data_IF_259942711720
#
_entry.id   IF_259942711720
#
_cell.length_a   1.000
_cell.length_b   1.000
_cell.length_c   1.000
_cell.angle_alpha   90.00
_cell.angle_beta   90.00
_cell.angle_gamma   90.00
#
_symmetry.space_group_name_H-M   'P 1'
#
loop_
_entity.id
_entity.type
_entity.pdbx_description
1 polymer ?
#
# COMPACT_ATOMS: atom_id res chain seq x y z
N UNK A 1 -3.73 -39.74 -4.78
CA UNK A 1 -3.85 -38.09 -4.98
C UNK A 1 -5.19 -38.06 -6.50
N UNK A 2 -5.96 -36.75 -6.44
CA UNK A 2 -7.27 -36.49 -7.08
C UNK A 2 -6.57 -36.34 -8.51
N UNK A 3 -7.20 -37.30 -9.92
CA UNK A 3 -6.54 -36.32 -11.48
C UNK A 3 -6.43 -35.37 -11.55
N UNK A 4 -7.31 -34.11 -11.09
CA UNK A 4 -6.96 -32.93 -11.57
C UNK A 4 -5.55 -31.94 -10.72
N UNK A 5 -5.15 -32.50 -9.58
CA UNK A 5 -4.06 -32.46 -8.43
C UNK A 5 -3.09 -32.85 -9.35
N UNK A 6 -2.87 -34.04 -10.04
CA UNK A 6 -1.99 -35.07 -11.38
C UNK A 6 -1.71 -33.91 -11.61
N UNK A 7 -2.58 -33.81 -13.04
CA UNK A 7 -2.42 -32.72 -13.60
C UNK A 7 -2.15 -31.32 -13.58
N UNK A 8 -2.51 -30.71 -12.37
CA UNK A 8 -2.40 -29.58 -12.00
C UNK A 8 -0.73 -29.68 -11.91
N UNK A 9 -0.09 -30.65 -11.04
CA UNK A 9 1.55 -31.33 -10.93
C UNK A 9 2.57 -31.09 -12.18
N UNK A 10 1.61 -32.12 -12.71
CA UNK A 10 1.98 -31.90 -14.48
C UNK A 10 2.58 -30.39 -15.24
N UNK A 11 1.62 -29.96 -15.28
CA UNK A 11 1.47 -28.54 -15.82
C UNK A 11 2.64 -27.84 -15.20
N UNK A 12 2.44 -27.41 -13.47
CA UNK A 12 3.54 -26.81 -12.44
C UNK A 12 5.03 -27.32 -13.48
N UNK A 13 5.16 -28.54 -13.18
CA UNK A 13 6.32 -28.95 -13.43
C UNK A 13 7.01 -28.11 -14.94
N UNK A 14 5.89 -28.75 -15.84
CA UNK A 14 6.06 -27.67 -17.48
C UNK A 14 6.64 -26.61 -16.97
N UNK A 15 5.77 -25.36 -16.51
CA UNK A 15 6.35 -23.94 -15.97
C UNK A 15 7.86 -24.14 -15.01
N UNK A 16 8.03 -24.76 -14.00
CA UNK A 16 9.04 -24.78 -13.39
C UNK A 16 10.32 -25.14 -13.79
N UNK A 17 10.30 -26.37 -15.13
CA UNK A 17 11.27 -26.45 -15.64
C UNK A 17 11.38 -25.58 -16.83
N UNK A 18 10.37 -24.91 -17.41
CA UNK A 18 10.76 -23.58 -18.34
C UNK A 18 10.43 -23.95 -19.75
N UNK A 19 9.94 -25.67 -19.58
CA UNK A 19 8.78 -25.54 -20.81
C UNK A 19 7.63 -24.45 -21.33
N UNK A 20 7.25 -24.35 -20.10
CA UNK A 20 6.21 -23.44 -20.40
C UNK A 20 6.97 -22.33 -19.65
N UNK A 21 7.00 -20.90 -20.77
CA UNK A 21 7.93 -19.37 -20.17
C UNK A 21 6.35 -18.95 -19.95
N UNK A 22 6.94 -17.73 -18.73
CA UNK A 22 6.03 -16.34 -18.44
C UNK A 22 5.19 -16.16 -19.87
N UNK A 23 4.20 -15.65 -19.66
CA UNK A 23 3.69 -15.18 -20.92
C UNK A 23 3.26 -16.41 -21.96
N UNK A 24 3.61 -16.97 -22.00
CA UNK A 24 2.71 -19.01 -22.83
C UNK A 24 1.77 -18.33 -22.12
N UNK A 25 1.04 -18.99 -23.34
CA UNK A 25 -0.37 -19.49 -23.54
C UNK A 25 -0.72 -21.04 -23.63
N UNK A 26 -1.31 -21.28 -21.96
CA UNK A 26 -1.57 -22.69 -21.92
C UNK A 26 -2.51 -23.35 -23.08
N UNK A 27 -2.16 -24.68 -23.50
CA UNK A 27 -3.37 -25.32 -24.25
C UNK A 27 -4.98 -25.00 -24.34
N UNK A 28 -5.99 -24.94 -24.94
CA UNK A 28 -6.97 -24.76 -24.66
C UNK A 28 -7.73 -25.91 -23.91
N UNK A 29 -8.80 -25.70 -23.02
CA UNK A 29 -9.28 -27.01 -22.28
C UNK A 29 -9.58 -27.95 -22.78
N UNK A 30 -10.15 -28.13 -23.93
CA UNK A 30 -10.22 -28.62 -25.03
C UNK A 30 -8.84 -29.98 -25.39
N UNK A 31 -8.02 -28.74 -26.16
CA UNK A 31 -6.75 -29.98 -26.02
C UNK A 31 -6.25 -30.32 -25.33
N UNK A 32 -6.06 -29.59 -23.59
CA UNK A 32 -5.99 -30.66 -22.21
C UNK A 32 -7.08 -31.69 -22.10
N UNK A 33 -7.99 -31.86 -22.57
CA UNK A 33 -9.06 -33.23 -22.28
C UNK A 33 -7.92 -34.02 -23.59
N UNK A 34 -8.11 -33.83 -24.48
CA UNK A 34 -7.54 -34.68 -25.66
C UNK A 34 -5.89 -35.08 -25.66
N UNK A 35 -5.40 -34.24 -24.47
CA UNK A 35 -3.89 -34.58 -24.44
C UNK A 35 -3.56 -35.38 -23.22
N UNK A 36 -4.25 -34.88 -22.52
CA UNK A 36 -4.11 -36.18 -21.00
C UNK A 36 -5.12 -37.01 -20.91
N UNK A 37 -5.92 -37.22 -21.71
CA UNK A 37 -7.40 -37.89 -21.58
C UNK A 37 -8.35 -38.04 -20.31
N UNK A 38 -8.55 -36.87 -19.64
CA UNK A 38 -9.36 -36.66 -18.97
C UNK A 38 -10.55 -35.85 -18.81
N UNK A 39 -11.95 -35.39 -18.32
CA UNK A 39 -12.69 -35.19 -18.83
C UNK A 39 -12.54 -33.61 -18.39
N UNK A 40 -13.00 -32.79 -18.98
CA UNK A 40 -13.29 -31.26 -18.76
C UNK A 40 -13.34 -30.92 -17.50
N UNK A 41 -13.87 -31.13 -16.15
CA UNK A 41 -14.17 -30.58 -15.35
C UNK A 41 -12.81 -31.01 -14.20
N UNK A 42 -12.07 -31.98 -14.53
CA UNK A 42 -10.72 -31.92 -14.07
C UNK A 42 -9.84 -30.99 -14.21
N UNK A 43 -9.98 -31.19 -16.17
CA UNK A 43 -9.34 -29.49 -16.73
C UNK A 43 -9.46 -28.37 -15.78
N UNK A 44 -10.82 -28.07 -15.71
CA UNK A 44 -11.12 -26.70 -15.05
C UNK A 44 -10.76 -26.78 -13.51
N UNK A 45 -10.88 -28.02 -12.77
CA UNK A 45 -10.25 -28.06 -10.99
C UNK A 45 -8.45 -27.76 -11.19
N UNK A 46 -8.11 -28.28 -12.21
CA UNK A 46 -6.43 -28.54 -12.38
C UNK A 46 -6.19 -27.15 -12.25
N UNK A 47 -6.65 -26.48 -13.21
CA UNK A 47 -6.28 -24.99 -14.03
C UNK A 47 -7.16 -23.79 -13.03
N UNK A 48 -7.45 -23.81 -12.17
CA UNK A 48 -8.44 -22.96 -10.61
C UNK A 48 -7.02 -23.37 -9.46
N UNK A 49 -6.51 -24.28 -9.33
CA UNK A 49 -5.69 -24.92 -8.27
C UNK A 49 -4.40 -23.77 -8.69
N UNK A 50 -3.99 -23.99 -10.02
CA UNK A 50 -3.11 -23.16 -10.33
C UNK A 50 -2.45 -21.71 -10.45
N UNK A 51 -4.11 -21.49 -11.16
CA UNK A 51 -4.48 -20.24 -10.56
C UNK A 51 -4.49 -19.11 -9.24
N UNK A 52 -4.98 -20.31 -8.23
CA UNK A 52 -4.99 -20.14 -6.89
C UNK A 52 -3.52 -20.59 -6.39
N UNK A 53 -2.60 -20.88 -6.76
CA UNK A 53 -1.53 -20.96 -6.44
C UNK A 53 -0.60 -19.90 -7.48
N UNK A 54 -1.09 -18.96 -7.63
CA UNK A 54 -0.22 -18.21 -8.87
C UNK A 54 0.51 -18.31 -9.48
N UNK A 55 0.36 -19.62 -10.39
CA UNK A 55 1.39 -20.20 -11.80
C UNK A 55 0.61 -19.41 -13.10
N UNK A 56 -0.45 -19.24 -13.17
CA UNK A 56 -1.42 -18.96 -13.76
C UNK A 56 -2.26 -18.24 -13.75
N UNK A 57 -2.42 -17.24 -14.65
CA UNK A 57 -3.69 -16.23 -14.90
C UNK A 57 -4.59 -16.61 -16.00
N UNK A 58 -6.08 -15.80 -15.97
CA UNK A 58 -7.03 -16.50 -17.25
C UNK A 58 -7.22 -14.90 -18.01
N UNK A 59 -7.54 -15.08 -19.27
CA UNK A 59 -7.94 -13.76 -19.84
C UNK A 59 -9.06 -14.21 -20.43
N UNK A 60 -9.82 -13.08 -19.92
CA UNK A 60 -11.18 -13.31 -20.57
C UNK A 60 -11.61 -13.93 -21.99
N UNK A 61 -12.43 -14.63 -22.60
CA UNK A 61 -11.98 -15.43 -24.00
C UNK A 61 -11.25 -15.34 -25.05
N UNK A 62 -9.83 -15.19 -23.95
CA UNK A 62 -8.39 -15.46 -24.77
C UNK A 62 -7.93 -17.14 -24.04
N UNK A 63 -8.13 -17.78 -22.15
CA UNK A 63 -7.26 -18.50 -21.99
C UNK A 63 -6.78 -18.48 -21.17
N UNK A 64 -5.66 -18.87 -20.85
CA UNK A 64 -4.74 -19.49 -19.48
C UNK A 64 -3.51 -18.84 -20.03
N UNK A 65 -2.75 -18.01 -19.09
CA UNK A 65 -1.29 -18.23 -19.19
C UNK A 65 -0.52 -18.16 -18.23
N UNK A 66 0.64 -18.29 -18.54
CA UNK A 66 1.77 -18.18 -17.39
C UNK A 66 2.12 -17.38 -16.73
N UNK A 67 2.03 -17.27 -15.49
CA UNK A 67 2.47 -15.93 -14.73
C UNK A 67 3.86 -16.31 -14.28
N UNK A 68 4.04 -17.48 -13.56
CA UNK A 68 5.40 -17.65 -12.88
C UNK A 68 6.85 -17.86 -14.07
N UNK A 69 7.75 -17.49 -13.63
CA UNK A 69 9.18 -17.80 -14.30
C UNK A 69 9.87 -19.30 -13.59
N UNK A 70 10.43 -20.08 -14.86
CA UNK A 70 11.16 -21.41 -14.02
C UNK A 70 12.18 -20.73 -13.14
N UNK A 71 12.68 -19.59 -13.26
CA UNK A 71 13.83 -18.95 -11.93
C UNK A 71 13.50 -18.59 -10.63
N UNK A 72 12.62 -19.51 -10.32
CA UNK A 72 12.40 -19.97 -8.77
C UNK A 72 13.73 -19.94 -7.63
N UNK A 73 15.18 -19.56 -7.71
CA UNK A 73 15.89 -20.05 -7.20
C UNK A 73 17.09 -19.05 -7.55
N UNK A 74 16.58 -17.69 -7.91
CA UNK A 74 17.09 -16.32 -7.74
C UNK A 74 17.20 -15.92 -6.32
N UNK A 75 17.60 -15.97 -5.58
CA UNK A 75 18.35 -15.22 -3.77
C UNK A 75 17.36 -13.76 -4.61
N UNK A 76 16.99 -12.94 -3.45
CA UNK A 76 16.64 -11.88 -3.62
C UNK A 76 17.68 -10.61 -3.25
N UNK A 77 18.12 -9.87 -4.23
CA UNK A 77 19.02 -9.01 -4.25
C UNK A 77 18.49 -7.78 -3.34
N UNK A 78 19.45 -7.67 -2.15
CA UNK A 78 19.55 -6.36 -1.45
C UNK A 78 19.22 -4.89 -2.29
N UNK A 79 19.93 -4.94 -3.55
CA UNK A 79 19.71 -3.91 -4.40
C UNK A 79 18.53 -3.33 -4.62
N UNK A 80 18.32 -2.32 -4.38
CA UNK A 80 17.03 -1.60 -4.77
C UNK A 80 16.90 -1.53 -6.02
N UNK A 81 16.21 -2.56 -6.68
CA UNK A 81 16.85 -2.58 -8.23
C UNK A 81 15.21 -2.57 -8.49
N UNK A 82 15.35 -2.11 -9.69
CA UNK A 82 13.82 -1.78 -10.54
C UNK A 82 13.77 -2.58 -11.49
N UNK A 83 14.50 -4.30 -11.10
CA UNK A 83 14.10 -5.70 -11.63
C UNK A 83 12.95 -6.10 -10.29
N UNK A 84 12.57 -5.66 -9.21
CA UNK A 84 11.27 -6.02 -8.58
C UNK A 84 10.23 -5.27 -9.10
N UNK A 85 9.90 -4.50 -9.98
CA UNK A 85 8.83 -3.83 -10.37
C UNK A 85 8.25 -5.10 -11.74
N UNK A 86 6.77 -5.50 -11.73
CA UNK A 86 5.97 -5.85 -12.07
C UNK A 86 5.88 -5.22 -13.34
N UNK A 87 6.84 -5.26 -13.98
CA UNK A 87 6.54 -4.46 -15.65
C UNK A 87 5.75 -5.39 -16.61
N UNK A 88 6.58 -6.57 -16.71
CA UNK A 88 6.13 -7.50 -17.37
C UNK A 88 4.53 -7.91 -17.49
N UNK A 89 4.22 -7.96 -16.28
CA UNK A 89 2.92 -8.30 -15.41
C UNK A 89 1.97 -7.26 -16.27
N UNK A 90 2.35 -6.14 -15.82
CA UNK A 90 1.89 -4.23 -16.02
C UNK A 90 1.54 -4.25 -17.70
N UNK A 91 2.65 -4.95 -18.38
CA UNK A 91 2.50 -4.49 -19.44
C UNK A 91 1.17 -5.32 -20.26
N UNK A 92 1.22 -6.43 -19.84
CA UNK A 92 0.65 -7.51 -20.18
C UNK A 92 -1.06 -7.28 -20.07
N UNK A 93 -1.32 -6.64 -18.60
CA UNK A 93 -2.33 -6.18 -18.53
C UNK A 93 -3.02 -4.78 -19.11
N UNK A 94 -1.86 -4.09 -19.37
CA UNK A 94 -2.16 -2.98 -20.18
C UNK A 94 -2.62 -3.17 -21.61
N UNK A 95 -1.71 -4.41 -22.63
CA UNK A 95 -1.48 -4.35 -23.96
C UNK A 95 -3.17 -5.26 -23.66
N UNK A 96 -3.94 -5.52 -22.89
CA UNK A 96 -5.33 -6.14 -22.63
C UNK A 96 -6.24 -4.84 -22.15
N UNK A 97 -5.99 -4.29 -21.74
CA UNK A 97 -6.78 -2.87 -21.35
C UNK A 97 -7.04 -2.24 -22.89
N UNK A 98 -5.93 -1.74 -23.66
CA UNK A 98 -6.02 -1.42 -24.79
C UNK A 98 -6.96 -2.67 -25.63
N UNK A 99 -7.04 -3.93 -25.90
CA UNK A 99 -7.58 -4.76 -26.74
C UNK A 99 -9.42 -4.37 -26.40
N UNK A 100 -9.59 -4.23 -25.54
CA UNK A 100 -11.46 -4.37 -24.95
C UNK A 100 -11.45 -2.95 -24.64
N UNK A 101 -10.12 -1.49 -25.45
CA UNK A 101 -10.88 0.09 -25.28
C UNK A 101 -11.98 0.12 -25.96
N UNK A 102 -12.54 -0.93 -26.92
CA UNK A 102 -13.82 -1.09 -28.09
C UNK A 102 -14.82 -0.83 -26.96
N UNK A 103 -14.56 -1.70 -25.52
CA UNK A 103 -15.89 -1.65 -24.51
C UNK A 103 -15.82 -0.85 -23.37
N UNK A 104 -14.56 -0.47 -23.64
CA UNK A 104 -14.47 0.55 -22.87
C UNK A 104 -14.91 1.88 -23.33
N UNK A 105 -16.17 2.17 -22.97
CA UNK A 105 -16.78 3.92 -23.20
C UNK A 105 -16.28 5.03 -23.12
N UNK A 106 -15.03 5.03 -23.69
CA UNK A 106 -13.92 6.16 -23.36
C UNK A 106 -14.62 7.56 -23.40
N UNK A 107 -15.94 7.43 -24.16
CA UNK A 107 -17.09 8.61 -24.66
C UNK A 107 -18.30 9.02 -23.23
N UNK A 108 -18.06 7.89 -22.29
CA UNK A 108 -19.14 8.16 -21.22
C UNK A 108 -18.66 8.69 -19.90
N UNK A 109 -18.86 9.79 -19.26
CA UNK A 109 -18.63 10.35 -17.95
C UNK A 109 -18.60 9.58 -17.36
N UNK A 110 -17.66 8.14 -16.86
CA UNK A 110 -17.54 7.36 -15.62
C UNK A 110 -18.06 8.02 -14.60
N UNK A 111 -18.48 7.57 -13.46
CA UNK A 111 -18.69 8.14 -11.96
C UNK A 111 -17.16 8.61 -11.49
N UNK A 112 -17.28 9.76 -10.92
CA UNK A 112 -16.48 10.73 -9.90
C UNK A 112 -15.56 9.65 -8.96
N UNK A 113 -15.94 8.47 -8.84
CA UNK A 113 -15.82 7.72 -8.07
C UNK A 113 -14.65 6.91 -8.65
N UNK A 114 -14.83 6.83 -10.00
CA UNK A 114 -13.58 5.67 -10.34
C UNK A 114 -14.44 4.83 -11.25
N UNK A 115 -13.79 3.62 -11.80
CA UNK A 115 -14.20 2.83 -12.39
C UNK A 115 -14.83 1.35 -11.46
N UNK A 116 -16.34 1.03 -11.73
CA UNK A 116 -16.81 -0.03 -10.62
C UNK A 116 -16.08 -1.31 -10.50
N UNK A 117 -15.58 -1.90 -11.90
CA UNK A 117 -14.87 -3.11 -12.09
C UNK A 117 -13.32 -2.90 -10.88
N UNK A 118 -12.88 -2.04 -11.03
CA UNK A 118 -11.26 -1.38 -9.86
C UNK A 118 -11.82 -1.68 -8.59
N UNK A 119 -13.13 -0.41 -8.21
CA UNK A 119 -13.74 -1.10 -7.05
C UNK A 119 -14.11 -2.19 -6.83
N UNK A 120 -14.67 -3.11 -7.55
CA UNK A 120 -15.23 -4.52 -6.91
C UNK A 120 -13.58 -5.30 -7.03
N UNK A 121 -12.76 -5.20 -7.71
CA UNK A 121 -11.70 -5.77 -7.30
C UNK A 121 -10.58 -5.70 -6.38
N UNK A 122 -10.93 -4.08 -5.64
CA UNK A 122 -10.35 -3.79 -4.09
C UNK A 122 -11.00 -3.94 -3.17
N UNK A 123 -12.07 -4.76 -3.24
CA UNK A 123 -12.69 -4.83 -2.05
C UNK A 123 -12.25 -6.06 -1.24
N UNK A 124 -12.29 -7.12 -1.63
CA UNK A 124 -11.24 -8.04 -1.22
C UNK A 124 -10.06 -7.41 -0.32
N UNK A 125 -9.33 -6.95 -1.78
CA UNK A 125 -8.03 -6.59 -0.88
C UNK A 125 -7.96 -5.61 0.26
N UNK A 126 -9.12 -4.45 -0.02
CA UNK A 126 -8.83 -3.90 1.18
C UNK A 126 -9.81 -4.66 2.66
N UNK A 127 -10.20 -5.56 2.53
CA UNK A 127 -10.66 -6.17 3.66
C UNK A 127 -9.54 -7.31 4.38
N UNK A 128 -8.85 -7.47 4.07
CA UNK A 128 -7.37 -8.12 3.58
C UNK A 128 -6.57 -7.70 4.86
N UNK A 129 -6.66 -5.83 4.47
CA UNK A 129 -5.88 -4.72 5.13
C UNK A 129 -6.45 -4.17 6.56
N UNK A 130 -7.56 -5.03 7.02
CA UNK A 130 -8.66 -4.85 7.93
C UNK A 130 -9.47 -3.80 7.72
N UNK A 131 -9.85 -3.48 6.57
CA UNK A 131 -10.91 -1.91 5.96
C UNK A 131 -12.31 -1.90 5.79
N UNK A 132 -13.19 -2.51 6.44
CA UNK A 132 -14.28 -2.73 6.26
C UNK A 132 -14.98 -1.93 5.23
N UNK A 133 -15.44 -2.01 4.30
CA UNK A 133 -16.33 -0.74 3.48
C UNK A 133 -17.31 -1.10 2.53
N UNK A 134 -18.41 -0.21 2.32
CA UNK A 134 -19.44 -0.35 1.59
C UNK A 134 -18.72 0.27 -0.26
N UNK A 135 -19.22 0.03 -1.41
CA UNK A 135 -18.75 -0.08 -2.78
C UNK A 135 -18.77 1.99 -2.50
N UNK A 136 -19.90 1.73 -2.40
CA UNK A 136 -20.05 3.52 -2.48
C UNK A 136 -19.42 4.58 -1.45
N UNK A 137 -18.67 4.30 -0.35
CA UNK A 137 -17.70 4.74 0.39
C UNK A 137 -16.21 4.96 -0.51
N UNK A 138 -16.30 4.02 -1.65
CA UNK A 138 -14.67 4.14 -1.58
C UNK A 138 -14.34 4.89 -3.26
N UNK A 139 -13.90 6.09 -3.05
CA UNK A 139 -13.40 6.57 -4.14
C UNK A 139 -11.84 6.36 -4.52
N UNK A 140 -11.80 6.02 -6.30
CA UNK A 140 -10.38 5.96 -6.53
C UNK A 140 -10.09 7.34 -6.76
N UNK A 141 -8.60 7.64 -6.54
CA UNK A 141 -7.54 8.67 -6.92
C UNK A 141 -6.28 8.42 -7.37
N UNK A 142 -5.61 9.64 -7.74
CA UNK A 142 -4.00 9.66 -8.58
C UNK A 142 -3.06 9.89 -7.40
N UNK A 143 -3.55 9.05 -6.52
CA UNK A 143 -2.85 8.89 -5.31
C UNK A 143 -3.17 9.82 -3.72
N UNK A 144 -2.04 9.62 -3.24
CA UNK A 144 -2.65 10.54 -1.56
C UNK A 144 -2.80 11.53 -1.53
N UNK A 145 -1.54 12.53 -1.97
CA UNK A 145 -1.71 13.98 -2.56
C UNK A 145 -2.72 14.25 -3.38
N UNK A 146 -3.93 13.64 -3.68
CA UNK A 146 -4.69 14.32 -4.88
C UNK A 146 -5.86 14.16 -3.26
N UNK A 147 -5.47 12.68 -3.00
CA UNK A 147 -7.07 12.84 -1.66
C UNK A 147 -7.06 13.92 -0.89
N UNK A 148 -5.18 13.94 -0.11
CA UNK A 148 -4.96 15.24 0.92
C UNK A 148 -5.33 16.53 0.69
N UNK A 149 -5.48 16.83 -0.64
CA UNK A 149 -5.87 18.57 -0.98
C UNK A 149 -6.95 18.55 -1.11
N UNK A 150 -7.61 17.23 -1.46
CA UNK A 150 -9.44 17.85 -1.81
C UNK A 150 -9.96 17.35 -0.16
N UNK A 151 -9.53 16.54 0.61
CA UNK A 151 -10.10 16.65 1.96
C UNK A 151 -9.68 18.26 3.07
N UNK A 152 -8.49 18.39 2.65
CA UNK A 152 -8.07 19.49 3.11
C UNK A 152 -9.09 20.56 3.03
N UNK A 153 -9.44 20.74 2.03
CA UNK A 153 -10.50 21.66 1.25
C UNK A 153 -11.71 21.58 1.66
N UNK A 154 -11.89 20.33 1.78
CA UNK A 154 -13.87 19.83 1.83
C UNK A 154 -13.95 20.28 3.82
N UNK A 155 -12.45 19.87 4.67
CA UNK A 155 -13.08 19.73 6.11
C UNK A 155 -12.37 21.57 6.59
N UNK A 156 -12.90 22.17 6.07
CA UNK A 156 -12.51 23.84 6.75
C UNK A 156 -13.21 24.23 7.84
N UNK A 157 -12.77 25.59 7.87
CA UNK A 157 -13.48 26.09 9.43
C UNK A 157 -12.98 26.09 10.91
N UNK A 158 -12.32 25.05 10.98
CA UNK A 158 -11.49 24.84 11.86
C UNK A 158 -9.65 24.82 11.67
N UNK A 159 -8.71 24.48 12.63
CA UNK A 159 -7.64 23.56 12.57
C UNK A 159 -7.55 22.13 12.43
N UNK A 160 -6.21 22.17 11.88
CA UNK A 160 -5.94 20.65 11.69
C UNK A 160 -4.84 20.36 12.75
N UNK A 161 -4.96 18.87 13.60
CA UNK A 161 -4.02 18.36 13.78
C UNK A 161 -3.11 17.45 13.18
N UNK A 162 -1.56 17.75 13.50
CA UNK A 162 -0.74 17.11 12.51
C UNK A 162 0.26 16.55 13.94
N UNK A 163 0.42 14.68 13.27
CA UNK A 163 1.63 14.11 14.23
C UNK A 163 3.15 15.08 14.06
N UNK A 164 3.94 15.39 14.80
CA UNK A 164 4.94 16.10 14.23
C UNK A 164 6.55 15.11 15.53
N UNK A 165 7.37 14.18 13.98
CA UNK A 165 7.10 14.63 12.84
C UNK A 165 6.01 13.79 11.96
N UNK A 166 6.17 14.19 10.75
CA UNK A 166 4.83 13.44 9.78
C UNK A 166 5.59 13.81 8.37
N UNK A 167 4.64 13.25 7.25
CA UNK A 167 5.12 13.06 5.87
C UNK A 167 4.75 14.63 5.60
N UNK A 168 6.31 14.71 4.98
CA UNK A 168 7.02 16.04 4.31
C UNK A 168 5.57 16.88 3.19
N UNK A 169 5.20 15.94 2.65
CA UNK A 169 4.06 16.55 1.55
C UNK A 169 2.87 17.03 2.18
N UNK A 170 2.41 16.60 3.59
CA UNK A 170 1.48 16.75 3.78
C UNK A 170 1.66 18.02 4.63
N UNK A 171 2.86 18.52 5.29
CA UNK A 171 3.53 19.49 5.69
C UNK A 171 3.26 20.71 4.68
N UNK A 172 3.98 20.46 3.38
CA UNK A 172 4.54 21.59 2.39
C UNK A 172 2.30 21.98 2.19
N UNK A 173 1.84 20.97 2.05
CA UNK A 173 0.54 21.30 1.39
C UNK A 173 -0.55 22.16 2.40
N UNK A 174 -0.21 22.25 3.85
CA UNK A 174 -0.72 22.59 5.00
C UNK A 174 -0.22 24.06 4.82
N UNK A 175 0.75 24.28 4.61
CA UNK A 175 1.39 25.82 4.61
C UNK A 175 0.77 26.08 3.08
N UNK A 176 1.15 25.71 1.94
CA UNK A 176 0.95 26.03 0.77
C UNK A 176 -0.89 26.73 0.57
N UNK A 177 -1.60 25.93 1.38
CA UNK A 177 -2.80 25.76 1.96
C UNK A 177 -3.13 27.10 3.12
N UNK A 178 -2.12 27.46 3.58
CA UNK A 178 -2.37 28.55 4.54
C UNK A 178 -3.66 27.48 5.71
N UNK A 179 -3.38 26.43 5.93
CA UNK A 179 -4.55 25.83 6.77
C UNK A 179 -3.80 25.86 8.10
N UNK A 180 -4.71 26.72 9.04
CA UNK A 180 -4.68 26.76 10.54
C UNK A 180 -4.13 25.50 11.21
N UNK A 181 -3.18 25.43 11.55
CA UNK A 181 -3.03 23.53 12.03
C UNK A 181 -1.95 23.69 13.90
N UNK A 182 -1.93 23.11 14.35
CA UNK A 182 -1.19 22.84 15.60
C UNK A 182 -0.68 21.32 15.37
N UNK A 183 0.56 20.67 16.40
CA UNK A 183 0.95 19.51 16.24
C UNK A 183 1.15 19.17 17.57
N UNK A 184 1.21 17.78 17.37
CA UNK A 184 1.04 16.40 18.38
C UNK A 184 2.57 15.95 18.45
N UNK A 185 3.20 15.54 19.32
CA UNK A 185 4.49 15.23 19.19
C UNK A 185 4.34 13.35 18.55
N UNK A 186 4.74 12.88 17.75
CA UNK A 186 5.32 11.63 17.97
C UNK A 186 6.61 10.97 18.51
N UNK A 187 6.32 10.13 19.14
CA UNK A 187 7.34 9.43 19.41
C UNK A 187 8.23 8.44 18.43
N UNK A 188 9.64 8.32 19.34
CA UNK A 188 10.54 7.60 17.94
C UNK A 188 9.82 6.19 18.00
N UNK A 189 9.33 5.68 19.70
CA UNK A 189 8.81 4.41 19.75
C UNK A 189 7.63 4.09 19.54
N UNK A 190 7.18 5.17 18.66
CA UNK A 190 6.24 5.01 18.13
C UNK A 190 4.54 4.97 19.05
N UNK A 191 4.63 5.78 20.05
CA UNK A 191 3.99 6.63 21.04
C UNK A 191 3.51 7.73 20.30
N UNK A 192 2.33 8.06 21.26
CA UNK A 192 1.32 9.67 21.41
C UNK A 192 0.96 9.83 22.75
N UNK A 193 1.15 11.15 23.38
CA UNK A 193 0.63 11.33 24.23
C UNK A 193 -0.73 11.47 23.89
N UNK A 194 -1.46 10.47 24.92
CA UNK A 194 -2.89 10.86 24.59
C UNK A 194 -3.94 11.13 25.51
N UNK A 195 -3.09 11.46 26.70
CA UNK A 195 -3.53 12.54 27.44
C UNK A 195 -3.64 14.16 27.02
N UNK A 196 -2.89 14.24 26.21
CA UNK A 196 -2.52 16.16 25.74
C UNK A 196 -3.67 15.71 24.00
N UNK A 197 -3.62 15.02 23.07
CA UNK A 197 -4.35 14.62 22.20
C UNK A 197 -5.83 14.45 23.06
N UNK A 198 -6.30 13.97 24.22
CA UNK A 198 -7.90 14.21 24.57
C UNK A 198 -7.81 15.59 25.16
N UNK A 199 -6.73 16.23 25.20
CA UNK A 199 -6.87 18.02 25.79
C UNK A 199 -7.55 18.42 24.67
N UNK A 200 -6.18 18.35 23.58
CA UNK A 200 -6.61 19.19 22.07
C UNK A 200 -7.93 18.56 21.38
N UNK A 201 -8.51 17.30 21.62
CA UNK A 201 -10.01 17.88 20.90
C UNK A 201 -11.43 17.70 21.06
N UNK A 202 -11.01 17.97 23.24
CA UNK A 202 -11.69 18.39 24.09
C UNK A 202 -11.67 20.37 24.22
N UNK A 203 -10.60 20.66 23.34
CA UNK A 203 -10.88 22.24 23.18
C UNK A 203 -11.85 22.89 22.37
N UNK A 204 -12.44 21.51 21.26
CA UNK A 204 -13.17 21.96 20.13
C UNK A 204 -12.66 22.86 18.87
N UNK A 205 -11.49 22.70 19.37
CA UNK A 205 -10.76 23.76 17.87
C UNK A 205 -10.21 23.19 16.63
N UNK A 206 -10.37 21.73 16.78
CA UNK A 206 -10.05 20.85 15.93
C UNK A 206 -11.04 20.30 14.72
N UNK A 207 -10.53 20.10 13.75
CA UNK A 207 -12.08 19.25 12.58
C UNK A 207 -11.52 18.26 12.05
N UNK A 208 -9.64 17.95 12.05
CA UNK A 208 -9.42 16.61 11.43
C UNK A 208 -7.90 16.75 12.35
N UNK A 209 -7.80 15.20 12.42
CA UNK A 209 -6.16 14.65 12.92
C UNK A 209 -5.67 13.63 11.83
N UNK A 210 -4.52 14.19 10.81
CA UNK A 210 -4.02 13.89 10.28
C UNK A 210 -2.61 12.60 11.09
N UNK A 211 -2.93 11.48 10.66
CA UNK A 211 -2.21 10.43 11.21
C UNK A 211 -1.58 9.06 10.26
N UNK A 212 -0.52 8.99 10.61
CA UNK A 212 0.31 7.50 9.79
C UNK A 212 0.21 6.44 10.95
N UNK A 213 -1.07 5.50 10.98
CA UNK A 213 -0.84 4.87 12.15
C UNK A 213 -0.02 3.38 12.03
N UNK A 214 0.48 3.21 10.95
CA UNK A 214 0.96 2.10 10.55
C UNK A 214 2.29 2.23 9.58
N UNK A 215 3.40 1.45 10.11
CA UNK A 215 4.81 1.78 9.68
C UNK A 215 4.85 3.92 9.30
N UNK A 216 4.84 4.28 10.27
CA UNK A 216 4.89 5.46 10.82
C UNK A 216 6.37 6.43 9.24
N UNK A 217 5.86 7.26 9.10
CA UNK A 217 6.34 7.95 7.64
C UNK A 217 6.89 9.57 8.25
N UNK A 218 7.87 9.89 9.00
CA UNK A 218 9.96 9.16 8.96
C UNK A 218 10.01 8.50 10.07
N UNK A 219 9.05 7.82 11.29
CA UNK A 219 9.82 6.98 12.29
C UNK A 219 9.73 5.48 11.76
N UNK A 220 8.84 4.80 11.19
CA UNK A 220 8.68 3.15 11.02
C UNK A 220 7.91 2.90 11.78
N UNK A 221 7.66 3.20 13.15
CA UNK A 221 6.33 2.31 14.26
C UNK A 221 5.47 2.67 13.75
N UNK A 222 4.46 1.65 14.71
CA UNK A 222 3.61 1.70 14.43
C UNK A 222 2.38 1.90 15.92
N UNK A 223 1.39 2.18 16.03
CA UNK A 223 0.42 2.45 17.01
C UNK A 223 0.21 1.51 17.28
N UNK A 224 -0.12 0.91 19.04
CA UNK A 224 -0.26 -0.13 19.21
C UNK A 224 -1.58 -0.50 19.30
N UNK A 225 -2.80 -1.66 19.74
CA UNK A 225 -4.00 -1.79 19.56
C UNK A 225 -5.00 -0.84 20.26
N UNK A 226 -4.10 -0.71 21.73
CA UNK A 226 -5.15 -0.07 22.39
C UNK A 226 -4.69 1.21 22.14
N UNK A 227 -3.59 2.09 21.93
CA UNK A 227 -3.23 3.50 21.37
C UNK A 227 -4.36 3.60 20.43
N UNK A 228 -4.55 2.70 19.39
CA UNK A 228 -5.65 2.94 17.94
C UNK A 228 -7.35 2.82 18.99
N UNK A 229 -7.23 1.88 19.83
CA UNK A 229 -8.79 2.20 19.88
C UNK A 229 -9.28 3.61 20.89
N UNK A 230 -8.06 3.91 21.73
CA UNK A 230 -8.11 5.36 22.75
C UNK A 230 -8.39 6.73 21.21
N UNK A 231 -7.48 6.68 20.13
CA UNK A 231 -7.32 7.65 19.38
C UNK A 231 -9.20 7.40 18.50
N UNK A 232 -9.49 5.75 18.27
CA UNK A 232 -10.43 6.43 17.48
C UNK A 232 -11.89 6.51 18.39
N UNK A 233 -11.96 6.39 19.51
CA UNK A 233 -13.09 7.08 20.64
C UNK A 233 -12.61 8.20 20.83
N UNK A 234 -11.81 8.84 21.36
CA UNK A 234 -11.51 10.51 21.14
C UNK A 234 -11.90 11.32 20.33
N UNK A 235 -11.61 11.07 18.73
CA UNK A 235 -12.21 11.16 17.56
C UNK A 235 -13.89 11.38 17.28
N UNK A 236 -14.97 9.97 18.05
CA UNK A 236 -15.81 10.13 17.76
C UNK A 236 -16.43 10.97 19.12
N UNK A 237 -15.89 11.23 20.29
CA UNK A 237 -16.36 11.63 21.32
C UNK A 237 -16.34 12.96 20.83
N UNK A 238 -15.64 13.99 20.37
CA UNK A 238 -15.11 14.93 20.08
C UNK A 238 -15.42 15.25 18.69
N UNK A 239 -16.16 14.59 17.74
CA UNK A 239 -16.36 14.23 16.46
C UNK A 239 -15.11 15.33 15.72
N UNK A 240 -13.94 14.71 15.48
CA UNK A 240 -13.20 15.11 15.43
C UNK A 240 -12.95 13.84 13.84
N UNK A 241 -12.45 14.44 12.68
CA UNK A 241 -11.90 13.31 11.61
C UNK A 241 -10.93 12.63 12.09
N UNK A 242 -10.58 11.76 11.56
CA UNK A 242 -9.11 11.26 11.31
C UNK A 242 -8.87 11.03 9.60
N UNK A 243 -7.78 11.63 9.54
CA UNK A 243 -7.53 11.02 8.34
C UNK A 243 -6.18 10.00 7.99
N UNK A 244 -5.87 8.70 8.14
CA UNK A 244 -5.29 7.59 7.99
C UNK A 244 -4.87 7.43 6.92
N UNK A 245 -3.55 8.32 6.83
CA UNK A 245 -2.63 7.38 5.72
C UNK A 245 -1.74 6.14 5.84
N UNK A 246 -2.45 5.22 5.38
CA UNK A 246 -2.32 4.01 5.41
C UNK A 246 -1.16 3.49 3.88
N UNK A 247 -0.20 4.02 4.00
CA UNK A 247 0.72 4.13 2.36
C UNK A 247 1.57 2.88 2.49
N UNK A 248 1.78 1.83 3.77
CA UNK A 248 2.61 0.43 3.78
C UNK A 248 1.41 -0.35 4.41
N UNK A 249 0.02 -0.46 3.88
CA UNK A 249 -0.86 -1.88 4.43
C UNK A 249 -0.21 -3.04 3.73
N UNK A 250 0.60 -3.42 2.70
CA UNK A 250 0.59 -4.38 1.69
C UNK A 250 1.47 -5.06 3.16
N UNK A 251 2.35 -4.49 3.57
CA UNK A 251 3.40 -4.91 4.26
C UNK A 251 3.56 -5.17 5.61
N UNK A 252 2.18 -5.46 6.38
CA UNK A 252 1.31 -5.48 7.67
C UNK A 252 1.50 -7.00 7.73
N UNK A 253 2.11 -7.34 8.90
CA UNK A 253 2.25 -9.13 8.95
C UNK A 253 0.95 -8.85 10.54
N UNK A 254 0.39 -10.36 10.61
CA UNK A 254 -0.03 -10.53 11.38
C UNK A 254 -1.68 -10.39 11.19
N UNK A 255 -1.89 -9.66 12.53
CA UNK A 255 -3.57 -8.95 12.80
C UNK A 255 -2.94 -7.93 13.34
N UNK A 256 -2.26 -6.75 12.87
CA UNK A 256 -2.37 -5.36 13.38
C UNK A 256 -2.89 -4.66 12.07
N UNK A 257 -4.29 -4.04 12.72
CA UNK A 257 -5.58 -3.31 11.82
C UNK A 257 -5.11 -2.08 11.88
N UNK A 258 -6.05 -1.30 11.06
CA UNK A 258 -5.78 0.41 11.15
C UNK A 258 -6.89 0.68 12.27
N UNK A 259 -6.59 2.26 12.16
CA UNK A 259 -7.46 2.81 12.48
C UNK A 259 -9.42 2.78 12.74
N UNK A 260 -8.65 2.60 10.78
CA UNK A 260 -10.57 2.31 10.24
C UNK A 260 -11.71 0.91 10.81
N UNK A 261 -10.51 0.19 11.32
CA UNK A 261 -11.37 -1.00 11.37
C UNK A 261 -11.97 -0.91 12.57
N UNK A 262 -11.49 0.14 13.93
CA UNK A 262 -11.82 0.47 15.29
C UNK A 262 -13.21 1.40 15.35
N UNK A 263 -13.58 1.96 14.29
CA UNK A 263 -14.29 3.27 13.64
C UNK A 263 -15.36 2.84 13.31
N UNK A 264 -16.40 2.91 14.22
CA UNK A 264 -17.99 2.34 14.36
C UNK A 264 -18.99 3.74 13.94
N UNK A 265 -18.10 5.03 13.88
CA UNK A 265 -19.15 6.24 14.10
C UNK A 265 -18.73 7.03 12.67
N UNK A 266 -18.19 6.55 12.12
CA UNK A 266 -17.77 7.14 10.68
C UNK A 266 -16.21 8.60 10.56
N UNK A 267 -15.55 8.28 11.46
CA UNK A 267 -14.98 9.49 12.01
C UNK A 267 -13.59 9.01 11.37
N UNK A 268 -13.54 8.36 10.99
CA UNK A 268 -11.77 7.46 10.35
C UNK A 268 -11.73 7.72 9.01
N UNK A 269 -11.15 8.66 8.05
CA UNK A 269 -11.06 8.90 6.57
C UNK A 269 -9.92 7.38 5.93
N UNK A 270 -10.13 6.71 5.65
CA UNK A 270 -9.02 5.87 5.10
C UNK A 270 -8.29 5.91 3.94
N UNK A 271 -7.08 6.34 3.89
CA UNK A 271 -6.17 6.83 2.89
C UNK A 271 -5.37 5.82 2.48
N UNK A 272 -5.36 5.29 1.32
CA UNK A 272 -3.86 4.54 0.28
C UNK A 272 -3.42 4.87 -0.70
N UNK A 273 -2.33 5.04 -0.74
CA UNK A 273 -1.26 4.37 -2.31
C UNK A 273 -0.84 3.44 -2.31
N UNK A 274 -0.94 2.78 -3.81
CA UNK A 274 -0.52 1.44 -4.29
C UNK A 274 1.06 1.96 -4.51
N UNK A 275 1.64 3.32 -4.53
CA UNK A 275 2.97 3.25 -4.99
C UNK A 275 4.12 2.85 -4.38
N UNK A 276 4.14 2.42 -3.13
CA UNK A 276 4.86 1.37 -1.99
C UNK A 276 5.37 0.07 -2.72
N UNK A 277 3.81 -0.42 -2.64
CA UNK A 277 4.11 -1.40 -3.37
C UNK A 277 4.25 -1.96 -4.73
N UNK A 278 3.82 -1.04 -6.07
CA UNK A 278 4.30 -1.65 -7.42
C UNK A 278 5.34 -0.34 -7.55
N UNK A 279 4.65 1.05 -7.94
CA UNK A 279 5.37 2.47 -8.43
C UNK A 279 4.82 3.74 -8.25
N UNK A 280 5.58 4.17 -8.16
CA UNK A 280 4.72 6.09 -7.96
C UNK A 280 4.65 6.69 -9.06
N UNK A 281 5.17 5.73 -10.20
CA UNK A 281 4.49 6.61 -11.46
C UNK A 281 2.89 5.94 -12.40
N UNK A 282 2.65 4.99 -11.30
CA UNK A 282 1.16 4.12 -11.71
C UNK A 282 -0.02 5.12 -11.18
N UNK A 283 -0.06 6.02 -10.15
CA UNK A 283 -0.47 7.23 -9.58
C UNK A 283 -1.95 6.68 -9.52
N UNK A 284 -1.78 5.61 -8.70
CA UNK A 284 -3.31 5.11 -8.16
C UNK A 284 -3.57 4.92 -6.44
N UNK A 285 -4.43 5.55 -6.03
CA UNK A 285 -4.61 5.55 -4.89
C UNK A 285 -6.12 5.34 -4.18
N UNK A 286 -6.31 5.15 -3.32
CA UNK A 286 -7.80 5.21 -2.38
C UNK A 286 -8.12 6.03 -1.71
N UNK A 287 -9.31 6.32 -1.39
CA UNK A 287 -9.87 6.87 -0.59
C UNK A 287 -10.90 5.80 0.32
N UNK A 288 -11.35 5.92 1.30
CA UNK A 288 -12.52 5.17 1.93
C UNK A 288 -12.95 6.23 2.99
N UNK A 289 -14.59 6.71 2.65
CA UNK A 289 -15.07 7.61 3.08
C UNK A 289 -16.00 7.56 4.32
N UNK A 290 -16.61 8.20 4.71
CA UNK A 290 -17.54 8.45 5.56
C UNK A 290 -18.90 8.74 4.73
N UNK A 291 -19.86 8.18 4.68
CA UNK A 291 -21.03 8.31 3.85
C UNK A 291 -21.57 9.83 3.45
N UNK A 292 -21.56 10.92 4.44
CA UNK A 292 -21.96 12.38 4.15
C UNK A 292 -20.63 12.45 3.03
N UNK A 293 -19.36 12.01 3.77
CA UNK A 293 -18.39 13.23 2.99
C UNK A 293 -18.18 12.52 1.45
N UNK A 294 -18.56 11.39 0.93
CA UNK A 294 -18.49 10.86 -0.67
C UNK A 294 -19.16 11.64 -1.34
N UNK A 295 -20.16 12.03 -1.43
CA UNK A 295 -20.60 12.91 -2.41
C UNK A 295 -19.80 14.76 -2.31
N UNK A 296 -19.59 15.16 -1.43
CA UNK A 296 -18.53 16.04 -1.44
C UNK A 296 -17.10 16.45 -1.93
N UNK A 297 -16.67 15.24 -1.85
CA UNK A 297 -15.12 14.71 -2.29
C UNK A 297 -15.37 14.58 -3.44
N UNK A 298 -16.62 13.67 -4.29
CA UNK A 298 -16.52 13.12 -5.51
C UNK A 298 -16.57 14.48 -6.62
N UNK A 299 -17.59 15.15 -6.15
CA UNK A 299 -17.78 16.65 -6.79
C UNK A 299 -16.44 17.44 -7.04
N UNK A 300 -15.28 17.49 -6.03
CA UNK A 300 -14.38 18.14 -6.01
C UNK A 300 -13.14 17.27 -6.90
N UNK A 301 -13.02 16.12 -6.43
CA UNK A 301 -12.61 15.48 -7.50
C UNK A 301 -13.08 15.67 -9.02
N UNK A 302 -13.88 15.55 -9.10
CA UNK A 302 -14.26 16.18 -10.76
C UNK A 302 -13.81 17.14 -11.18
N UNK A 303 -13.63 18.20 -10.39
CA UNK A 303 -12.80 19.66 -11.14
C UNK A 303 -11.19 19.54 -11.13
N UNK A 304 -10.61 18.63 -10.58
CA UNK A 304 -9.50 18.20 -10.95
C UNK A 304 -9.14 17.29 -12.03
N UNK A 305 -9.60 16.04 -11.78
CA UNK A 305 -9.10 15.22 -12.91
C UNK A 305 -10.24 14.73 -13.17
N UNK A 306 -11.63 14.55 -13.16
CA UNK A 306 -12.90 14.15 -13.80
C UNK A 306 -13.05 12.53 -13.61
N UNK A 307 -12.38 11.57 -14.01
CA UNK A 307 -12.33 10.37 -13.83
C UNK A 307 -10.98 9.45 -13.45
N UNK A 308 -9.96 10.18 -12.80
CA UNK A 308 -8.52 9.99 -12.93
C UNK A 308 -8.50 9.09 -14.18
N UNK A 309 -7.12 8.24 -14.67
CA UNK A 309 -6.35 7.63 -15.45
C UNK A 309 -7.36 6.33 -15.75
N UNK A 310 -8.73 6.21 -16.81
CA UNK A 310 -9.52 5.27 -16.77
C UNK A 310 -8.85 4.13 -17.35
N UNK A 311 -7.55 4.25 -18.61
CA UNK A 311 -6.76 3.27 -18.29
C UNK A 311 -6.31 2.13 -17.71
N UNK A 312 -4.86 3.41 -16.64
CA UNK A 312 -4.13 2.57 -15.68
C UNK A 312 -5.32 2.14 -14.66
N UNK A 313 -6.55 2.68 -14.43
CA UNK A 313 -7.40 1.94 -13.57
C UNK A 313 -8.26 0.17 -14.22
N UNK A 314 -8.42 0.32 -15.42
CA UNK A 314 -8.91 -1.14 -16.06
C UNK A 314 -7.32 -2.03 -16.22
N UNK A 315 -5.95 -1.52 -16.32
CA UNK A 315 -4.91 -2.05 -16.34
C UNK A 315 -4.78 -2.84 -14.75
N UNK A 316 -5.02 -2.06 -13.93
CA UNK A 316 -5.03 -2.42 -12.37
C UNK A 316 -5.70 -3.08 -11.71
N UNK A 317 -7.56 -3.30 -12.67
CA UNK A 317 -8.11 -3.97 -11.88
C UNK A 317 -7.83 -5.58 -12.84
N UNK A 318 -7.33 -5.65 -13.96
CA UNK A 318 -6.65 -6.88 -14.38
C UNK A 318 -5.67 -7.19 -13.47
N UNK A 319 -4.35 -6.46 -13.44
CA UNK A 319 -3.66 -6.62 -12.42
C UNK A 319 -4.15 -7.53 -11.56
N UNK A 320 -5.22 -7.17 -10.39
CA UNK A 320 -5.88 -7.42 -9.40
C UNK A 320 -6.70 -9.35 -9.41
N UNK A 321 -7.55 -8.85 -10.48
CA UNK A 321 -8.24 -9.78 -11.06
C UNK A 321 -7.47 -11.40 -11.72
N UNK A 322 -6.43 -11.14 -12.34
CA UNK A 322 -5.39 -11.65 -13.00
C UNK A 322 -4.37 -12.95 -11.65
N UNK A 323 -4.89 -12.45 -10.29
CA UNK A 323 -3.98 -12.76 -9.18
C UNK A 323 -2.33 -12.02 -9.64
N UNK A 324 -2.39 -11.74 -10.43
CA UNK A 324 -0.50 -10.97 -10.14
C UNK A 324 -0.30 -9.91 -9.60
N UNK A 325 -1.43 -9.08 -9.07
CA UNK A 325 -1.06 -8.21 -7.95
C UNK A 325 -0.57 -8.77 -6.40
N UNK A 326 -1.90 -10.19 -6.53
CA UNK A 326 -1.07 -11.08 -4.65
C UNK A 326 0.11 -11.37 -4.98
N UNK A 327 0.35 -12.08 -5.95
CA UNK A 327 1.38 -12.57 -6.23
C UNK A 327 2.90 -11.71 -5.99
N UNK A 328 2.80 -10.55 -6.84
CA UNK A 328 3.95 -9.49 -6.75
C UNK A 328 3.64 -8.78 -5.09
N UNK A 329 2.13 -8.83 -4.66
CA UNK A 329 2.92 -8.14 -3.25
C UNK A 329 3.55 -9.25 -2.65
N UNK A 330 2.83 -10.50 -2.61
CA UNK A 330 3.38 -11.62 -1.42
C UNK A 330 5.28 -11.60 -1.70
N UNK A 331 5.61 -11.44 -3.01
CA UNK A 331 7.22 -11.05 -3.45
C UNK A 331 7.69 -10.19 -2.57
N UNK A 332 7.42 -8.79 -2.78
CA UNK A 332 7.48 -7.61 -1.78
C UNK A 332 8.02 -7.80 -0.44
N UNK A 333 7.07 -8.65 -0.05
CA UNK A 333 6.58 -8.33 1.21
C UNK A 333 7.72 -9.20 2.05
N UNK A 334 8.08 -11.00 1.20
CA UNK A 334 8.48 -11.41 2.04
C UNK A 334 10.39 -10.82 1.35
N UNK A 335 10.71 -10.13 0.63
CA UNK A 335 11.58 -9.77 0.13
C UNK A 335 12.12 -8.16 1.26
N UNK A 336 10.69 -7.44 1.91
CA UNK A 336 11.15 -6.78 2.61
C UNK A 336 11.56 -7.34 3.84
N UNK A 337 10.43 -8.22 4.33
CA UNK A 337 11.35 -8.96 5.74
C UNK A 337 12.79 -9.59 5.71
N UNK A 338 13.07 -10.20 4.83
CA UNK A 338 14.04 -10.43 4.71
C UNK A 338 15.05 -9.54 4.60
N UNK A 339 14.98 -8.39 4.26
CA UNK A 339 15.82 -7.03 4.65
C UNK A 339 15.69 -5.99 5.95
N UNK A 340 14.92 -6.17 6.71
CA UNK A 340 14.30 -6.17 8.03
C UNK A 340 15.15 -7.12 9.07
N UNK A 341 14.79 -8.12 8.73
CA UNK A 341 15.91 -9.17 9.79
C UNK A 341 17.17 -9.45 9.31
N UNK A 342 17.60 -8.62 8.16
CA UNK A 342 18.95 -8.46 7.93
C UNK A 342 19.55 -7.11 8.65
N UNK A 343 18.85 -6.15 8.44
CA UNK A 343 18.72 -4.77 9.00
C UNK A 343 18.85 -5.01 10.46
N UNK A 344 18.23 -6.14 11.31
CA UNK A 344 18.29 -6.05 12.50
C UNK A 344 19.36 -6.79 13.32
N UNK A 345 20.04 -7.55 12.59
CA UNK A 345 20.89 -8.48 12.93
C UNK A 345 21.96 -7.30 12.58
N UNK A 346 22.28 -6.88 11.73
CA UNK A 346 23.26 -5.92 11.00
C UNK A 346 23.35 -4.47 12.00
N UNK A 347 22.60 -4.14 12.75
CA UNK A 347 22.45 -3.18 13.85
C UNK A 347 23.22 -3.59 15.18
N UNK A 348 22.67 -4.97 15.48
CA UNK A 348 23.59 -5.56 16.76
C UNK A 348 24.43 -6.48 16.61
N UNK A 349 24.97 -6.19 15.65
CA UNK A 349 26.57 -7.01 15.39
C UNK A 349 27.05 -5.50 15.12
N UNK A 350 26.91 -4.66 14.66
CA UNK A 350 27.78 -3.38 14.43
C UNK A 350 27.86 -2.73 16.07
N UNK A 351 27.30 -2.71 16.60
CA UNK A 351 26.94 -2.08 17.97
C UNK A 351 26.85 -0.90 17.99
N UNK A 352 25.28 -0.56 17.19
CA UNK A 352 25.06 0.59 17.65
C UNK A 352 23.43 0.17 18.62
N UNK A 353 23.56 1.05 19.62
CA UNK A 353 22.81 1.00 20.73
C UNK A 353 21.66 1.99 21.06
N UNK A 354 21.98 3.62 19.87
CA UNK A 354 20.99 4.56 19.96
C UNK A 354 19.86 4.17 19.35
N UNK A 355 19.09 5.03 19.45
CA UNK A 355 18.05 4.79 18.47
C UNK A 355 16.64 3.54 18.39
N UNK A 356 15.89 4.03 17.59
CA UNK A 356 15.02 2.98 17.41
C UNK A 356 15.02 2.47 15.76
N UNK A 357 15.09 0.59 15.84
CA UNK A 357 14.52 0.10 14.34
C UNK A 357 13.75 0.31 14.03
N UNK A 358 12.59 0.23 13.16
CA UNK A 358 11.19 -0.48 12.45
C UNK A 358 11.62 -0.25 11.16
N UNK A 359 11.48 -1.93 11.18
CA UNK A 359 11.73 -2.25 9.61
C UNK A 359 12.98 -2.74 9.04
N UNK A 360 13.58 -1.82 8.35
CA UNK A 360 14.38 -1.17 7.55
C UNK A 360 15.17 0.34 8.47
N UNK A 361 14.22 0.95 8.67
CA UNK A 361 14.50 2.27 9.21
C UNK A 361 14.59 2.68 10.45
N UNK A 362 15.98 2.53 10.52
CA UNK A 362 17.10 3.25 12.06
C UNK A 362 16.45 4.76 11.86
N UNK A 363 16.35 4.98 13.63
CA UNK A 363 15.81 6.39 13.57
C UNK A 363 16.65 6.68 15.10
N UNK A 364 17.34 7.50 14.78
CA UNK A 364 17.84 8.24 16.00
C UNK A 364 18.39 9.79 16.15
N UNK A 365 18.49 10.10 17.45
CA UNK A 365 19.35 11.44 17.62
C UNK A 365 20.59 11.92 17.41
N UNK A 366 21.05 12.52 16.86
CA UNK A 366 22.54 13.49 16.63
C UNK A 366 22.82 13.24 17.87
N UNK A 367 24.18 12.10 17.70
CA UNK A 367 25.38 12.17 18.85
C UNK A 367 27.02 11.87 18.59
N UNK A 368 27.62 12.72 19.08
CA UNK A 368 28.90 12.65 18.29
C UNK A 368 29.43 10.73 18.44
N UNK A 369 29.41 10.08 19.22
CA UNK A 369 29.57 8.88 19.24
C UNK A 369 28.56 7.93 17.63
N UNK A 370 27.58 8.04 17.61
CA UNK A 370 26.73 7.80 16.21
C UNK A 370 27.28 8.46 15.12
N UNK A 371 27.93 9.60 15.32
CA UNK A 371 28.62 10.30 13.66
C UNK A 371 30.12 9.48 13.69
N UNK A 372 30.44 9.24 14.79
CA UNK A 372 31.91 8.16 14.23
C UNK A 372 31.63 7.06 13.79
N UNK A 373 30.79 6.63 14.66
CA UNK A 373 30.64 4.74 13.99
C UNK A 373 29.69 5.15 12.27
N UNK A 374 28.78 6.41 11.94
CA UNK A 374 28.28 5.89 10.84
C UNK A 374 29.16 6.43 9.69
N UNK A 375 30.50 7.10 9.66
CA UNK A 375 31.82 7.36 9.03
C UNK A 375 32.78 5.82 9.24
N UNK A 376 32.90 5.18 9.98
CA UNK A 376 33.35 3.95 10.14
C UNK A 376 32.91 3.16 9.18
N UNK A 377 31.31 2.94 8.93
CA UNK A 377 30.79 2.05 8.36
C UNK A 377 29.87 2.99 6.66
N UNK A 378 31.06 4.03 6.66
CA UNK A 378 30.21 4.80 5.57
C UNK A 378 28.79 5.29 5.22
N UNK A 379 28.08 5.29 5.96
CA UNK A 379 26.76 5.82 6.11
C UNK A 379 26.60 7.27 6.08
N UNK A 380 26.12 7.81 5.50
CA UNK A 380 24.88 8.95 5.13
C UNK A 380 23.68 8.79 5.70
N UNK A 381 23.51 9.49 6.99
CA UNK A 381 22.25 9.52 7.56
C UNK A 381 21.19 10.69 6.94
N UNK A 382 19.69 10.56 6.68
CA UNK A 382 18.87 11.65 6.01
C UNK A 382 18.64 12.29 7.43
N UNK A 383 18.53 13.50 7.12
CA UNK A 383 18.12 14.56 8.62
C UNK A 383 16.40 14.69 8.14
N UNK A 384 16.04 14.16 9.34
CA UNK A 384 14.30 14.74 9.17
C UNK A 384 14.02 16.39 8.93
N UNK A 385 14.43 17.22 8.72
CA UNK A 385 14.22 18.72 9.37
C UNK A 385 12.53 19.12 8.36
N UNK A 386 12.69 18.16 6.84
CA UNK A 386 11.53 18.29 5.81
C UNK A 386 10.00 17.93 6.93
N UNK A 387 9.92 16.61 7.47
CA UNK A 387 9.14 16.36 8.45
C UNK A 387 8.80 16.69 9.46
N UNK A 388 8.86 17.87 10.06
CA UNK A 388 8.40 18.84 10.74
C UNK A 388 7.92 20.18 10.26
N UNK A 389 7.00 20.50 10.80
CA UNK A 389 6.15 21.69 9.83
C UNK A 389 6.76 23.14 11.02
N UNK A 390 7.20 22.46 12.05
CA UNK A 390 7.53 23.75 13.06
C UNK A 390 8.71 23.42 13.58
N UNK A 391 9.66 24.48 13.39
CA UNK A 391 10.89 24.50 13.46
C UNK A 391 11.30 24.40 14.77
N UNK A 392 10.90 24.09 16.05
CA UNK A 392 11.12 23.90 17.26
C UNK A 392 11.37 22.23 17.73
N UNK A 393 11.58 21.33 17.12
CA UNK A 393 11.61 19.96 17.19
C UNK A 393 12.93 19.78 17.48
N UNK A 394 13.63 18.35 17.85
CA UNK A 394 14.74 18.10 18.30
C UNK A 394 15.06 17.73 16.66
N UNK A 395 16.09 17.27 16.44
CA UNK A 395 16.69 17.22 14.90
C UNK A 395 17.11 15.52 15.21
N UNK A 396 16.42 14.88 14.27
CA UNK A 396 15.84 13.09 14.31
C UNK A 396 16.66 13.39 12.90
N UNK A 397 17.50 11.82 13.23
CA UNK A 397 18.29 11.20 11.61
C UNK A 397 17.25 9.73 11.33
N UNK A 398 17.79 9.61 9.77
CA UNK A 398 17.40 8.11 9.26
C UNK A 398 18.25 7.66 8.98
N UNK A 399 18.52 6.28 8.56
CA UNK A 399 19.20 5.63 7.63
C UNK A 399 18.28 4.30 7.39
N UNK A 400 18.33 4.10 6.37
CA UNK A 400 17.75 3.23 5.55
C UNK A 400 18.74 2.33 5.13
N UNK A 401 18.70 1.03 6.35
CA UNK A 401 18.92 -0.09 6.24
C UNK A 401 18.98 -1.09 5.09
N UNK A 402 17.79 -1.36 4.06
CA UNK A 402 18.01 -2.21 3.43
C UNK A 402 19.14 -1.24 2.14
N UNK A 403 19.50 -0.56 2.33
CA UNK A 403 20.57 -0.08 0.77
C UNK A 403 21.76 -0.51 1.18
N UNK A 404 22.30 -0.89 2.50
CA UNK A 404 23.54 -1.35 2.87
C UNK A 404 23.70 -2.87 2.28
N UNK A 405 25.29 -2.78 1.15
CA UNK A 405 25.25 -3.91 0.56
C UNK A 405 26.04 -4.79 1.59
N UNK A 406 26.29 -5.71 1.57
CA UNK A 406 26.67 -7.21 2.39
C UNK A 406 28.16 -6.92 2.67
N UNK A 407 28.64 -6.42 3.70
CA UNK A 407 30.08 -6.44 3.63
C UNK A 407 30.80 -7.80 4.39
#
# INVERSE_FOLDING_TARGET
MYQYQQLAQLLKNEILNGNLQKGDKLPSIRDLVEQYGVNKDTVQRALRSLKEESFIYAVKKSGYYVLKNADVNKEPSLEGDYSQLPIEDLRICFNQSLASAKDLRLSKKEQASGMNELIDALMPVLEEYGVYATKEQLVITTGTQQALYILLQLIQGKKILLEQPTYARMNELVRHLEIPYETITRQIDGGIDLVHLEELFASGEFSLFYTISRFHNPLGGSYSEATKKKIVELASRYSVYIVEDDYMADFVEGNATPLHYYDMDGRVIYVKSFSSILFAALKIGIVVLPKELVEPFAMRKQWMDYDSNVMMQKTFTLFVENGMFDKHRKEMVESYMAKSKHAKRWLLDSGFHDGTLHGTQWVFEHSKQVEQKLKEYNLVPEKLDEYYISKKAPILYRVDLAKIREI
#
